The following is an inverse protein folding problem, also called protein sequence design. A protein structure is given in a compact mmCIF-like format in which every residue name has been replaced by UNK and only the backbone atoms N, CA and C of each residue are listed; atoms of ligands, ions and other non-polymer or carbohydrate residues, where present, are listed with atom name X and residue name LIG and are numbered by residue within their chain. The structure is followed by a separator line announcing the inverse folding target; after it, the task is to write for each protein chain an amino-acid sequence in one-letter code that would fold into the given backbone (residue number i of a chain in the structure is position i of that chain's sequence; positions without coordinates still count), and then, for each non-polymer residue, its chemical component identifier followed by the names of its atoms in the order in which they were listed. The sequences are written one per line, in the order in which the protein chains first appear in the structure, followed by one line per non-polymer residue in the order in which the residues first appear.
data_IF_557472816402
#
_entry.id   IF_557472816402
#
_cell.length_a   1.000
_cell.length_b   1.000
_cell.length_c   1.000
_cell.angle_alpha   90.00
_cell.angle_beta   90.00
_cell.angle_gamma   90.00
#
_symmetry.space_group_name_H-M   'P 1'
#
loop_
_entity.id
_entity.type
_entity.pdbx_description
1 polymer ?
#
# COMPACT_ATOMS: atom_id res chain seq x y z
N UNK A 1 61.12 -8.36 -56.19
CA UNK A 1 60.16 -9.80 -55.59
C UNK A 1 57.98 -9.54 -55.74
N UNK A 2 57.25 -9.64 -56.26
CA UNK A 2 55.93 -9.17 -56.27
C UNK A 2 55.06 -8.93 -55.26
N UNK A 3 54.32 -8.31 -55.20
CA UNK A 3 52.77 -7.99 -54.32
C UNK A 3 51.75 -9.29 -55.10
N UNK A 4 50.93 -9.76 -54.61
CA UNK A 4 49.26 -9.00 -55.12
C UNK A 4 48.92 -9.06 -53.91
N UNK A 5 47.99 -8.24 -53.51
CA UNK A 5 46.76 -8.19 -52.31
C UNK A 5 46.47 -8.93 -52.89
N UNK A 6 45.18 -9.67 -51.35
CA UNK A 6 44.06 -9.65 -51.82
C UNK A 6 43.09 -8.92 -50.61
N UNK A 7 41.82 -8.92 -50.72
CA UNK A 7 40.72 -8.16 -50.16
C UNK A 7 40.43 -9.41 -48.63
N UNK A 8 39.93 -8.74 -47.72
CA UNK A 8 39.37 -9.68 -46.51
C UNK A 8 38.42 -8.38 -46.29
N UNK A 9 37.31 -7.74 -46.48
CA UNK A 9 36.51 -6.57 -46.24
C UNK A 9 35.28 -7.58 -45.57
N UNK A 10 34.40 -7.94 -45.08
CA UNK A 10 33.17 -8.13 -44.49
C UNK A 10 33.18 -8.22 -43.40
N UNK A 11 32.24 -7.62 -42.45
CA UNK A 11 31.12 -6.95 -42.78
C UNK A 11 30.31 -6.70 -41.43
N UNK A 12 29.60 -5.31 -40.84
CA UNK A 12 29.02 -4.89 -39.87
C UNK A 12 27.57 -6.06 -39.88
N UNK A 13 27.40 -6.11 -38.02
CA UNK A 13 26.49 -7.10 -38.10
C UNK A 13 25.29 -6.50 -37.28
N UNK A 14 24.21 -6.46 -38.36
CA UNK A 14 23.28 -5.50 -38.63
C UNK A 14 22.58 -5.53 -37.11
N UNK A 15 22.00 -4.15 -37.00
CA UNK A 15 20.91 -4.09 -35.76
C UNK A 15 19.58 -4.78 -36.41
N UNK A 16 18.84 -5.77 -35.58
CA UNK A 16 17.22 -5.86 -35.59
C UNK A 16 16.90 -5.25 -34.47
N UNK A 17 16.04 -4.03 -34.90
CA UNK A 17 14.86 -3.25 -33.86
C UNK A 17 13.59 -4.23 -34.02
N UNK A 18 13.74 -4.85 -33.12
CA UNK A 18 11.80 -5.48 -32.91
C UNK A 18 10.92 -4.76 -32.50
N UNK A 19 10.30 -3.79 -33.43
CA UNK A 19 9.04 -2.90 -32.81
C UNK A 19 8.17 -4.35 -32.72
N UNK A 20 7.37 -4.26 -31.73
CA UNK A 20 6.68 -5.12 -31.41
C UNK A 20 4.93 -4.09 -31.27
N UNK A 21 4.57 -3.57 -32.65
CA UNK A 21 3.41 -3.15 -32.29
C UNK A 21 2.44 -4.51 -32.32
N UNK A 22 1.53 -4.20 -31.40
CA UNK A 22 0.23 -4.81 -31.60
C UNK A 22 -1.15 -4.39 -31.11
N UNK A 23 -1.70 -4.22 -32.12
CA UNK A 23 -3.00 -3.37 -32.16
C UNK A 23 -4.24 -3.83 -31.15
N UNK A 24 -4.69 -3.18 -30.60
CA UNK A 24 -6.42 -2.72 -29.89
C UNK A 24 -7.09 -3.01 -31.05
N UNK A 25 -8.01 -3.56 -30.73
CA UNK A 25 -9.58 -3.15 -30.44
C UNK A 25 -10.32 -3.77 -30.04
N UNK A 26 -11.39 -3.18 -29.26
CA UNK A 26 -13.25 -3.33 -29.11
C UNK A 26 -13.56 -3.40 -27.62
N UNK A 27 -14.30 -2.86 -26.97
CA UNK A 27 -15.52 -2.59 -26.91
C UNK A 27 -15.98 -1.27 -26.59
N UNK A 28 -16.48 -1.01 -27.20
CA UNK A 28 -17.78 -0.16 -27.55
C UNK A 28 -18.89 0.59 -26.54
N UNK A 29 -18.57 1.89 -26.46
CA UNK A 29 -19.95 2.58 -26.73
C UNK A 29 -21.42 2.15 -26.08
N UNK A 30 -21.32 3.03 -25.16
CA UNK A 30 -22.52 3.71 -25.09
C UNK A 30 -22.48 4.96 -24.64
N UNK A 31 -23.17 6.03 -25.67
CA UNK A 31 -23.67 6.97 -25.26
C UNK A 31 -25.17 7.43 -24.67
N UNK A 32 -25.26 8.19 -23.75
CA UNK A 32 -26.37 8.56 -23.17
C UNK A 32 -26.39 9.97 -22.31
N UNK A 33 -26.42 11.30 -23.05
CA UNK A 33 -26.82 12.70 -22.65
C UNK A 33 -27.94 12.30 -21.74
N UNK A 34 -28.29 12.88 -20.92
CA UNK A 34 -29.27 13.31 -20.36
C UNK A 34 -29.18 14.37 -18.97
N UNK A 35 -29.42 15.91 -19.89
CA UNK A 35 -30.12 16.70 -19.07
C UNK A 35 -31.26 17.13 -18.73
N UNK A 36 -31.67 16.41 -17.89
CA UNK A 36 -33.04 17.22 -17.43
C UNK A 36 -33.28 17.55 -16.01
N UNK A 37 -34.03 19.00 -16.01
CA UNK A 37 -34.10 19.72 -14.98
C UNK A 37 -35.47 19.13 -14.63
N UNK A 38 -35.61 18.76 -13.35
CA UNK A 38 -36.64 18.85 -12.29
C UNK A 38 -36.16 18.86 -11.13
N UNK A 39 -36.11 19.49 -10.05
CA UNK A 39 -37.17 20.39 -9.32
C UNK A 39 -37.24 22.31 -9.37
N UNK A 40 -38.64 22.43 -9.51
CA UNK A 40 -39.03 23.57 -9.05
C UNK A 40 -40.53 23.26 -8.73
N UNK A 41 -40.86 22.63 -7.87
CA UNK A 41 -42.35 22.54 -6.57
C UNK A 41 -42.05 22.22 -5.65
N UNK A 42 -41.37 22.56 -4.44
CA UNK A 42 -41.60 21.84 -3.06
C UNK A 42 -41.52 22.73 -2.47
N UNK A 43 -41.96 24.17 -2.53
CA UNK A 43 -42.67 25.13 -1.57
C UNK A 43 -44.03 24.94 -0.61
N UNK A 44 -43.76 23.94 0.06
CA UNK A 44 -44.54 23.91 1.33
C UNK A 44 -43.84 23.30 2.78
N UNK A 45 -43.88 24.15 3.69
CA UNK A 45 -44.34 24.07 5.51
C UNK A 45 -43.45 22.86 5.68
N UNK A 46 -42.37 22.98 6.82
CA UNK A 46 -42.82 23.43 7.99
C UNK A 46 -41.62 24.09 8.92
N UNK A 47 -41.67 24.91 9.51
CA UNK A 47 -41.55 25.61 10.61
C UNK A 47 -40.92 24.81 11.85
N UNK A 48 -39.69 24.35 11.85
CA UNK A 48 -39.07 23.41 13.03
C UNK A 48 -37.97 24.08 13.56
N UNK A 49 -37.41 24.61 14.20
CA UNK A 49 -35.46 24.88 14.97
C UNK A 49 -34.86 23.82 14.31
N UNK A 50 -33.91 23.52 13.85
CA UNK A 50 -33.25 22.09 13.38
C UNK A 50 -32.67 21.78 15.31
N UNK A 51 -33.42 20.58 15.51
CA UNK A 51 -32.94 19.97 16.63
C UNK A 51 -31.22 20.14 16.11
N UNK A 52 -30.16 20.56 16.74
CA UNK A 52 -29.06 20.82 16.58
C UNK A 52 -28.88 19.18 17.95
N UNK A 53 -29.29 18.22 17.44
CA UNK A 53 -28.16 17.01 17.65
C UNK A 53 -26.68 17.56 17.48
N UNK A 54 -25.94 18.02 17.86
CA UNK A 54 -24.78 18.22 18.37
C UNK A 54 -24.94 16.86 18.98
N UNK A 55 -24.54 15.88 18.47
CA UNK A 55 -23.34 14.79 19.60
C UNK A 55 -22.37 15.01 19.13
N UNK A 56 -21.54 16.25 19.64
CA UNK A 56 -19.73 16.00 19.72
C UNK A 56 -19.30 14.58 19.97
N UNK A 57 -19.30 13.16 19.84
CA UNK A 57 -18.68 12.56 19.83
C UNK A 57 -17.09 12.93 19.52
N UNK A 58 -16.12 13.31 20.74
CA UNK A 58 -14.87 13.44 20.37
C UNK A 58 -14.65 12.52 19.13
N UNK A 59 -14.30 12.89 17.68
CA UNK A 59 -13.61 12.48 16.84
C UNK A 59 -11.99 11.75 17.76
N UNK A 60 -11.61 11.00 17.02
CA UNK A 60 -9.98 10.36 17.06
C UNK A 60 -9.11 10.96 17.28
N UNK A 61 -8.59 11.54 18.89
CA UNK A 61 -7.45 13.25 18.87
C UNK A 61 -6.41 11.50 18.66
N UNK A 62 -5.55 11.90 17.69
CA UNK A 62 -4.53 11.81 16.93
C UNK A 62 -3.13 12.59 17.68
N UNK A 63 -2.37 11.76 18.14
CA UNK A 63 -0.65 12.35 18.59
C UNK A 63 0.26 12.60 17.60
N UNK A 64 0.69 13.83 17.18
CA UNK A 64 1.64 13.67 16.14
C UNK A 64 3.13 12.88 16.71
N UNK A 65 3.59 12.15 15.86
CA UNK A 65 4.57 11.34 15.78
C UNK A 65 6.01 12.03 15.77
N UNK A 66 6.97 12.13 16.41
CA UNK A 66 8.34 12.47 16.43
C UNK A 66 8.86 12.17 14.78
N UNK A 67 9.43 12.85 14.24
CA UNK A 67 10.13 13.07 12.34
C UNK A 67 11.23 11.40 12.87
N UNK A 68 11.66 11.86 13.44
CA UNK A 68 12.99 10.38 13.87
C UNK A 68 12.30 9.17 14.14
N UNK A 69 11.34 8.79 14.82
CA UNK A 69 10.59 7.70 15.29
C UNK A 69 9.58 7.40 14.33
N UNK A 70 9.04 8.21 13.17
CA UNK A 70 8.60 8.26 11.72
C UNK A 70 9.44 7.72 10.73
N UNK A 71 10.69 7.85 10.52
CA UNK A 71 11.67 7.53 9.72
C UNK A 71 12.07 6.30 9.82
N UNK A 72 12.25 5.82 11.38
CA UNK A 72 12.78 4.44 11.83
C UNK A 72 11.76 3.69 11.43
N UNK A 73 10.54 3.75 11.38
CA UNK A 73 9.62 2.60 11.44
C UNK A 73 9.54 2.35 9.84
N UNK A 74 9.46 3.96 8.87
CA UNK A 74 9.62 3.92 7.44
C UNK A 74 10.85 2.89 7.20
N UNK A 75 11.66 3.35 7.60
CA UNK A 75 12.97 2.46 7.34
C UNK A 75 12.51 0.87 7.16
N UNK A 76 11.73 0.69 8.64
CA UNK A 76 11.75 -1.19 8.76
C UNK A 76 10.59 -1.30 8.35
N UNK A 77 9.54 -0.76 7.85
CA UNK A 77 8.46 -1.45 6.74
C UNK A 77 9.53 -1.44 5.48
N UNK A 78 10.02 -0.98 4.77
CA UNK A 78 10.69 -1.42 3.72
C UNK A 78 11.26 -2.15 3.59
N UNK A 79 12.38 -2.41 4.61
CA UNK A 79 13.42 -3.90 5.22
C UNK A 79 12.31 -5.19 5.32
N UNK A 80 11.03 -5.33 5.84
CA UNK A 80 10.35 -5.87 5.83
C UNK A 80 9.55 -6.36 4.58
N UNK A 81 9.33 -5.20 3.46
CA UNK A 81 9.07 -5.81 2.36
C UNK A 81 10.05 -6.41 1.46
N UNK A 82 11.67 -5.97 1.42
CA UNK A 82 12.45 -6.14 0.76
C UNK A 82 12.83 -7.59 1.02
N UNK A 83 13.13 -7.64 2.59
CA UNK A 83 13.70 -9.26 3.23
C UNK A 83 12.24 -10.14 2.58
N UNK A 84 10.99 -10.06 2.49
CA UNK A 84 9.78 -10.64 2.02
C UNK A 84 9.67 -10.85 0.32
N UNK A 85 9.90 -9.57 -0.27
CA UNK A 85 9.86 -10.04 -1.61
C UNK A 85 11.12 -11.16 -2.30
N UNK A 86 12.10 -11.37 -1.19
CA UNK A 86 13.01 -12.61 -1.33
C UNK A 86 12.51 -14.04 -1.62
N UNK A 87 13.56 -14.90 -1.74
CA UNK A 87 13.05 -16.12 -1.95
C UNK A 87 13.11 -16.81 -0.11
N UNK A 88 12.49 -17.36 0.55
CA UNK A 88 12.85 -17.83 1.75
C UNK A 88 13.81 -18.62 1.91
N UNK A 89 15.07 -19.02 0.93
CA UNK A 89 16.12 -19.86 1.04
C UNK A 89 17.00 -19.12 1.27
N UNK A 90 17.20 -17.75 0.56
CA UNK A 90 18.45 -16.30 0.58
C UNK A 90 18.09 -15.33 1.40
N UNK A 91 16.95 -15.38 2.86
CA UNK A 91 16.33 -15.07 3.48
C UNK A 91 17.49 -14.81 4.84
N UNK A 92 18.37 -13.97 5.23
CA UNK A 92 18.36 -14.43 6.35
C UNK A 92 17.29 -14.73 7.90
N UNK A 93 17.43 -15.37 8.51
CA UNK A 93 16.60 -16.69 9.24
C UNK A 93 15.97 -15.74 10.28
N UNK A 94 16.33 -14.45 10.49
CA UNK A 94 15.50 -13.74 11.91
C UNK A 94 15.74 -12.10 11.29
N UNK A 95 16.00 -11.60 10.00
CA UNK A 95 15.62 -11.05 10.05
C UNK A 95 14.28 -9.87 9.24
N UNK A 96 12.75 -10.80 9.23
CA UNK A 96 11.94 -10.31 9.00
C UNK A 96 10.96 -9.91 10.61
N UNK A 97 11.68 -10.65 11.53
CA UNK A 97 11.62 -10.64 13.09
C UNK A 97 12.21 -9.51 13.86
N UNK A 98 13.38 -9.09 13.23
CA UNK A 98 13.75 -7.92 14.05
C UNK A 98 13.40 -6.80 13.45
N UNK A 99 12.69 -6.66 12.36
CA UNK A 99 12.55 -5.13 11.84
C UNK A 99 10.93 -5.15 12.17
N UNK A 100 10.09 -6.00 12.60
CA UNK A 100 8.75 -6.64 13.03
C UNK A 100 8.90 -5.78 14.64
N UNK A 101 9.89 -5.78 15.04
CA UNK A 101 9.90 -6.04 16.36
C UNK A 101 10.37 -4.01 16.37
N UNK A 102 10.60 -3.49 15.44
CA UNK A 102 11.03 -1.89 15.72
C UNK A 102 9.40 -1.47 15.72
N UNK A 103 8.85 -1.97 14.66
CA UNK A 103 7.38 -1.08 13.94
C UNK A 103 6.48 -2.18 15.79
N UNK A 104 6.22 -3.01 15.69
CA UNK A 104 5.50 -3.48 17.13
C UNK A 104 5.99 -2.11 18.24
N UNK A 105 7.58 -2.03 18.75
CA UNK A 105 8.00 -1.34 19.78
C UNK A 105 7.28 0.39 19.57
N UNK A 106 7.23 0.73 18.64
CA UNK A 106 6.75 2.06 17.72
C UNK A 106 5.48 2.37 17.95
N UNK A 107 4.55 1.12 17.69
CA UNK A 107 3.18 0.88 17.88
C UNK A 107 2.81 1.10 19.17
N UNK A 108 3.51 0.24 20.08
CA UNK A 108 3.18 0.38 21.54
C UNK A 108 3.76 1.98 22.09
N UNK A 109 3.99 2.38 21.97
CA UNK A 109 5.06 3.76 22.00
C UNK A 109 4.26 5.31 21.40
N UNK A 110 3.19 4.70 20.33
CA UNK A 110 2.56 5.55 19.47
C UNK A 110 0.99 5.09 19.15
N UNK A 111 0.48 4.80 20.05
CA UNK A 111 -0.96 3.74 19.70
C UNK A 111 -1.77 4.80 19.20
N UNK A 112 -1.86 6.16 19.28
CA UNK A 112 -2.87 6.86 18.73
C UNK A 112 -2.21 7.96 18.08
N UNK A 113 -1.14 7.24 17.57
CA UNK A 113 0.09 8.26 16.96
C UNK A 113 -0.06 8.42 15.02
N UNK A 114 -0.20 9.51 14.53
CA UNK A 114 -0.25 10.31 13.22
C UNK A 114 1.27 10.52 12.44
N UNK A 115 1.61 10.18 11.56
CA UNK A 115 2.62 10.53 11.28
C UNK A 115 2.97 10.52 9.59
N UNK A 116 3.29 11.00 8.50
CA UNK A 116 3.51 10.80 7.11
C UNK A 116 4.62 9.63 7.26
N UNK A 117 4.36 8.70 6.35
CA UNK A 117 5.56 8.35 5.44
C UNK A 117 5.39 9.01 4.18
N UNK A 118 6.44 8.58 3.30
CA UNK A 118 6.56 9.20 1.88
C UNK A 118 5.84 10.37 2.06
N UNK A 119 4.91 10.30 0.90
CA UNK A 119 3.30 11.35 0.51
C UNK A 119 2.28 11.19 0.96
N UNK A 120 1.85 10.22 1.90
CA UNK A 120 0.97 9.51 2.30
C UNK A 120 1.06 9.09 4.38
N UNK A 121 0.01 10.00 4.70
CA UNK A 121 -0.24 9.90 6.59
C UNK A 121 -0.76 8.54 6.71
N UNK A 122 -0.56 8.11 7.70
CA UNK A 122 -0.19 7.00 8.24
C UNK A 122 -0.44 7.04 9.88
N UNK A 123 -1.01 5.94 10.31
CA UNK A 123 -1.62 5.60 11.80
C UNK A 123 -1.11 4.25 11.98
N UNK A 124 -0.76 3.84 13.47
CA UNK A 124 -0.21 3.01 14.26
C UNK A 124 -0.75 1.71 13.75
N UNK A 125 -2.28 1.87 13.52
CA UNK A 125 -3.48 1.09 13.19
C UNK A 125 -2.95 1.00 11.39
N UNK A 126 -3.11 2.00 11.06
CA UNK A 126 -2.99 1.10 9.21
C UNK A 126 -1.14 0.45 8.69
N UNK A 127 -0.66 0.72 9.80
CA UNK A 127 0.83 -0.02 9.69
C UNK A 127 0.93 -1.14 10.17
N UNK A 128 -0.03 -1.34 11.24
CA UNK A 128 0.04 -2.58 11.74
C UNK A 128 -0.83 -3.87 10.48
N UNK A 129 -1.81 -3.33 9.96
CA UNK A 129 -2.79 -3.92 9.65
C UNK A 129 -2.02 -4.06 7.85
N UNK A 130 -0.92 -3.32 7.53
CA UNK A 130 0.37 -3.49 6.15
C UNK A 130 0.87 -4.55 6.83
N UNK A 131 1.50 -4.28 7.81
CA UNK A 131 2.89 -5.82 7.59
C UNK A 131 1.89 -6.82 8.38
N UNK A 132 0.96 -6.85 8.99
CA UNK A 132 0.05 -7.96 8.97
C UNK A 132 -0.23 -8.61 7.79
N UNK A 133 -0.64 -7.81 6.43
CA UNK A 133 -1.13 -8.30 5.51
C UNK A 133 0.39 -8.96 4.69
N UNK A 134 1.30 -8.73 4.28
CA UNK A 134 2.99 -8.75 4.15
C UNK A 134 3.43 -9.69 4.63
N UNK A 135 3.23 -10.21 6.14
CA UNK A 135 3.25 -11.26 6.68
C UNK A 135 2.99 -12.52 6.75
N UNK A 136 1.58 -12.13 6.16
CA UNK A 136 0.38 -13.56 5.90
C UNK A 136 0.75 -14.26 4.89
N UNK A 137 1.65 -14.12 3.99
CA UNK A 137 2.55 -14.67 2.56
C UNK A 137 4.08 -15.04 2.93
N UNK A 138 4.42 -13.99 3.27
CA UNK A 138 5.92 -13.73 3.88
C UNK A 138 6.73 -14.84 5.28
N UNK A 139 6.12 -14.41 6.46
CA UNK A 139 6.19 -15.28 7.55
C UNK A 139 4.96 -15.37 8.89
N UNK A 140 4.30 -15.92 8.11
CA UNK A 140 2.69 -16.27 8.99
C UNK A 140 3.24 -16.66 10.32
N UNK A 141 3.93 -16.70 10.97
CA UNK A 141 4.88 -16.99 12.58
C UNK A 141 4.76 -16.16 12.99
N UNK A 142 5.21 -14.89 12.38
CA UNK A 142 5.12 -13.39 13.08
C UNK A 142 4.01 -12.76 13.14
N UNK A 143 2.39 -13.28 12.46
CA UNK A 143 1.00 -12.72 12.60
C UNK A 143 0.72 -12.63 14.16
N UNK A 144 0.35 -13.51 14.37
CA UNK A 144 0.36 -13.72 15.93
C UNK A 144 0.65 -12.47 17.01
N UNK A 145 1.86 -11.86 16.64
CA UNK A 145 2.40 -10.98 17.62
C UNK A 145 2.21 -9.32 16.55
N UNK A 146 2.01 -8.95 15.52
CA UNK A 146 1.17 -7.74 15.33
C UNK A 146 -0.32 -7.93 15.50
N UNK A 147 -1.36 -9.01 15.74
CA UNK A 147 -2.16 -9.15 15.54
C UNK A 147 -2.47 -9.08 17.20
N UNK A 148 -2.04 -8.93 18.09
CA UNK A 148 -2.12 -9.02 19.60
C UNK A 148 -2.45 -7.36 20.06
N UNK A 149 -1.70 -6.46 18.74
CA UNK A 149 -1.93 -4.81 18.69
C UNK A 149 -3.17 -4.41 18.02
N UNK A 150 -3.58 -5.03 17.34
CA UNK A 150 -4.76 -4.65 16.45
C UNK A 150 -6.42 -4.61 17.60
N UNK A 151 -7.14 -3.87 17.50
CA UNK A 151 -8.11 -3.82 17.96
C UNK A 151 -9.10 -5.12 16.76
N UNK A 152 -9.47 -5.92 18.27
CA UNK A 152 -10.19 -6.81 17.64
C UNK A 152 -11.12 -7.15 16.67
N UNK A 153 -12.14 -5.77 16.61
CA UNK A 153 -12.71 -5.29 15.34
C UNK A 153 -12.07 -5.39 13.74
N UNK A 154 -10.89 -5.68 13.75
CA UNK A 154 -9.57 -5.55 12.21
C UNK A 154 -9.32 -7.13 12.61
N UNK A 155 -9.25 -7.50 13.46
CA UNK A 155 -8.70 -9.06 13.40
C UNK A 155 -9.85 -10.35 12.37
N UNK A 156 -9.59 -10.25 11.77
CA UNK A 156 -10.82 -11.27 10.57
C UNK A 156 -10.52 -12.41 11.56
N UNK A 157 -11.30 -13.24 12.00
CA UNK A 157 -11.36 -14.10 12.98
C UNK A 157 -11.26 -15.36 12.07
N UNK A 158 -10.08 -15.73 11.58
CA UNK A 158 -10.13 -17.70 10.94
C UNK A 158 -10.34 -18.15 11.42
N UNK A 159 -11.09 -18.63 12.53
CA UNK A 159 -11.93 -19.79 13.05
C UNK A 159 -11.05 -21.18 11.88
N UNK A 160 -10.92 -22.46 12.31
CA UNK A 160 -10.59 -22.83 11.54
C UNK A 160 -11.96 -24.07 11.81
N UNK A 161 -13.18 -23.76 10.62
CA UNK A 161 -14.37 -24.35 10.83
C UNK A 161 -13.84 -26.05 11.24
N UNK A 162 -14.47 -26.64 12.62
CA UNK A 162 -14.68 -27.82 12.95
C UNK A 162 -15.09 -28.87 12.46
#
# INVERSE_FOLDING_TARGET
MTRPDSDGRGRPRRTIVVAAAWILPLLAVVSLTARAAIDLVGQQRQDGPPATLFDPRPGPTYSSVPAGDADQVHDALHRVGETCAQAPETRAPDSPARDVDVIIDFARRHPDGQFDIDDEQGTALSLLLVVREELQSCDPALVPRVDALIPSRHVTSTAPGA
#
